data_IF_145364766171
#
_entry.id   IF_145364766171
#
_cell.length_a   1.000
_cell.length_b   1.000
_cell.length_c   1.000
_cell.angle_alpha   90.00
_cell.angle_beta   90.00
_cell.angle_gamma   90.00
#
_symmetry.space_group_name_H-M   'P 1'
#
loop_
_entity.id
_entity.type
_entity.pdbx_description
1 polymer ?
#
# COMPACT_ATOMS: atom_id res chain seq x y z
N UNK A 1 -14.74 -1.82 -18.89
CA UNK A 1 -15.65 -3.06 -17.66
C UNK A 1 -15.03 -2.28 -16.68
N UNK A 2 -15.53 -1.96 -15.64
CA UNK A 2 -15.58 -2.28 -14.25
C UNK A 2 -15.60 -0.80 -13.36
N UNK A 3 -17.12 -0.75 -13.46
CA UNK A 3 -17.87 0.09 -12.38
C UNK A 3 -17.68 -0.05 -10.92
N UNK A 4 -16.39 0.79 -10.22
CA UNK A 4 -16.10 0.36 -8.94
C UNK A 4 -15.16 2.05 -8.92
N UNK A 5 -16.05 2.95 -8.44
CA UNK A 5 -15.46 4.93 -8.93
C UNK A 5 -13.86 4.49 -7.86
N UNK A 6 -12.86 4.44 -7.55
CA UNK A 6 -11.74 4.29 -7.43
C UNK A 6 -10.67 4.48 -8.43
N UNK A 7 -9.46 5.20 -7.57
CA UNK A 7 -8.21 5.61 -8.27
C UNK A 7 -7.54 4.15 -8.95
N UNK A 8 -7.75 4.13 -10.53
CA UNK A 8 -6.93 2.82 -10.84
C UNK A 8 -5.57 3.17 -11.35
N UNK A 9 -4.68 2.67 -10.99
CA UNK A 9 -3.00 3.35 -11.87
C UNK A 9 -3.17 2.77 -13.63
N UNK A 10 -3.28 3.76 -14.23
CA UNK A 10 -3.06 3.25 -15.76
C UNK A 10 -1.73 2.01 -16.06
N UNK A 11 -0.62 2.74 -14.94
CA UNK A 11 0.87 1.83 -15.93
C UNK A 11 0.38 0.69 -15.34
N UNK A 12 0.02 -0.17 -14.99
CA UNK A 12 -0.84 -1.90 -14.77
C UNK A 12 -1.33 -2.27 -16.37
N UNK A 13 -1.35 -1.03 -17.25
CA UNK A 13 -1.89 -1.77 -18.56
C UNK A 13 -1.13 -1.21 -19.47
N UNK A 14 -0.45 0.01 -19.40
CA UNK A 14 0.89 0.79 -20.20
C UNK A 14 1.89 -0.38 -20.46
N UNK A 15 2.75 -0.88 -19.09
CA UNK A 15 3.70 -1.77 -19.60
C UNK A 15 3.45 -3.05 -19.73
N UNK A 16 1.87 -4.03 -19.87
CA UNK A 16 1.84 -4.88 -20.33
C UNK A 16 1.63 -4.47 -22.08
N UNK A 17 1.28 -3.86 -21.98
CA UNK A 17 0.38 -3.11 -23.86
C UNK A 17 1.89 -3.01 -24.71
N UNK A 18 3.38 -2.83 -24.11
CA UNK A 18 4.37 -2.63 -24.46
C UNK A 18 5.16 -4.24 -24.45
N UNK A 19 4.79 -4.94 -24.39
CA UNK A 19 5.08 -6.19 -24.42
C UNK A 19 5.89 -6.34 -23.00
N UNK A 20 6.53 -5.29 -22.02
CA UNK A 20 6.64 -5.98 -20.85
C UNK A 20 5.92 -6.87 -19.49
N UNK A 21 5.88 -7.96 -19.73
CA UNK A 21 5.25 -9.26 -18.49
C UNK A 21 5.58 -9.51 -17.90
N UNK A 22 6.87 -9.02 -17.20
CA UNK A 22 7.66 -9.15 -16.42
C UNK A 22 8.54 -10.51 -16.39
N UNK A 23 9.51 -11.15 -15.29
CA UNK A 23 10.29 -12.04 -15.74
C UNK A 23 10.47 -12.98 -16.33
N UNK A 24 8.93 -13.30 -16.34
CA UNK A 24 8.53 -14.53 -17.63
C UNK A 24 9.06 -14.57 -19.15
N UNK A 25 8.91 -13.32 -19.35
CA UNK A 25 9.51 -12.23 -20.85
C UNK A 25 10.71 -11.56 -20.84
N UNK A 26 11.42 -11.70 -19.94
CA UNK A 26 12.33 -11.02 -19.32
C UNK A 26 12.72 -9.81 -19.10
N UNK A 27 11.68 -9.02 -19.15
CA UNK A 27 11.15 -7.71 -19.13
C UNK A 27 9.80 -7.23 -18.36
N UNK A 28 9.69 -6.45 -17.26
CA UNK A 28 8.40 -5.88 -16.84
C UNK A 28 8.85 -4.43 -16.39
N UNK A 29 8.48 -4.01 -14.87
CA UNK A 29 9.23 -3.03 -14.05
C UNK A 29 10.82 -3.05 -14.20
N UNK A 30 11.40 -4.41 -14.37
CA UNK A 30 12.81 -4.61 -14.53
C UNK A 30 13.23 -5.21 -15.56
N UNK A 31 14.36 -5.07 -15.96
CA UNK A 31 14.92 -6.45 -16.96
C UNK A 31 15.31 -7.43 -16.02
N UNK A 32 15.11 -8.68 -16.85
CA UNK A 32 15.69 -9.45 -16.39
C UNK A 32 16.50 -10.53 -17.21
N UNK A 33 17.85 -10.63 -17.52
CA UNK A 33 19.02 -11.42 -18.02
C UNK A 33 18.86 -12.60 -18.17
N UNK A 34 18.24 -13.55 -19.60
CA UNK A 34 18.33 -15.03 -18.95
C UNK A 34 19.37 -15.57 -19.01
N UNK A 35 20.78 -14.59 -19.51
CA UNK A 35 22.16 -15.06 -18.90
C UNK A 35 22.40 -15.65 -17.78
N UNK A 36 21.96 -14.81 -17.24
CA UNK A 36 22.09 -14.77 -15.54
C UNK A 36 21.38 -15.57 -14.97
N UNK A 37 20.32 -16.84 -15.51
CA UNK A 37 19.35 -17.09 -14.85
C UNK A 37 18.05 -16.00 -14.60
N UNK A 38 18.21 -15.01 -14.88
CA UNK A 38 16.75 -14.09 -15.32
C UNK A 38 16.47 -13.85 -13.58
N UNK A 39 16.74 -14.13 -12.51
CA UNK A 39 16.67 -13.83 -11.78
C UNK A 39 16.97 -12.65 -10.62
N UNK A 40 18.14 -11.67 -11.14
CA UNK A 40 18.09 -10.71 -10.76
C UNK A 40 17.78 -9.45 -11.68
N UNK A 41 16.89 -8.62 -10.81
CA UNK A 41 16.30 -7.64 -11.75
C UNK A 41 17.32 -6.09 -12.12
N UNK A 42 17.66 -6.07 -13.41
CA UNK A 42 17.89 -4.62 -14.08
C UNK A 42 16.94 -3.48 -13.47
N UNK A 43 17.99 -2.16 -13.79
CA UNK A 43 17.10 -1.43 -14.71
C UNK A 43 16.86 -1.67 -16.21
N UNK A 44 15.43 -0.35 -15.62
CA UNK A 44 14.56 -0.96 -17.28
C UNK A 44 14.04 0.72 -17.62
N UNK A 45 15.24 1.37 -18.45
CA UNK A 45 15.34 2.45 -19.03
C UNK A 45 13.51 2.94 -20.29
N UNK A 46 13.75 2.02 -20.84
CA UNK A 46 12.40 1.74 -21.51
C UNK A 46 10.97 1.86 -20.54
N UNK A 47 10.67 1.21 -19.71
CA UNK A 47 9.73 1.67 -18.82
C UNK A 47 9.71 2.78 -17.90
N UNK A 48 10.94 2.98 -17.80
CA UNK A 48 11.07 4.33 -17.14
C UNK A 48 10.43 5.43 -17.59
N UNK A 49 10.92 5.40 -18.89
CA UNK A 49 10.71 6.27 -20.18
C UNK A 49 8.57 6.16 -20.48
N UNK A 50 8.66 4.63 -20.52
CA UNK A 50 7.04 4.83 -20.25
C UNK A 50 5.70 5.75 -19.16
N UNK A 51 7.32 5.17 -17.92
CA UNK A 51 6.35 6.16 -16.57
C UNK A 51 5.98 7.56 -16.65
N UNK A 52 7.32 8.16 -17.15
CA UNK A 52 7.12 9.41 -18.01
C UNK A 52 6.27 10.49 -19.03
N UNK A 53 6.50 9.17 -20.02
CA UNK A 53 5.34 9.53 -20.91
C UNK A 53 3.70 9.67 -20.06
N UNK A 54 3.58 8.74 -19.91
CA UNK A 54 2.19 8.15 -19.27
C UNK A 54 1.96 9.20 -18.30
N UNK A 55 2.93 9.73 -17.23
CA UNK A 55 3.20 10.87 -16.29
C UNK A 55 2.54 12.31 -17.32
N UNK A 56 3.35 12.47 -18.21
CA UNK A 56 2.96 13.72 -18.97
C UNK A 56 2.20 13.50 -19.44
N UNK A 57 1.05 12.47 -20.29
CA UNK A 57 0.45 12.55 -20.92
C UNK A 57 -1.14 12.83 -19.70
N UNK A 58 -1.07 12.77 -18.55
CA UNK A 58 -2.44 13.16 -17.36
C UNK A 58 -2.54 14.44 -17.64
N UNK A 59 -0.75 15.25 -17.14
CA UNK A 59 -0.76 16.15 -17.11
C UNK A 59 -1.69 17.46 -18.12
N UNK A 60 -1.49 16.83 -19.31
CA UNK A 60 -1.93 17.75 -20.35
C UNK A 60 -3.44 17.37 -20.95
N UNK A 61 -4.08 16.99 -19.74
CA UNK A 61 -5.59 16.31 -19.60
C UNK A 61 -6.24 17.30 -18.87
N UNK A 62 -6.96 18.33 -19.16
CA UNK A 62 -7.52 19.50 -18.34
C UNK A 62 -8.80 18.52 -17.78
N UNK A 63 -8.93 17.27 -17.40
CA UNK A 63 -10.16 16.46 -16.89
C UNK A 63 -9.46 15.39 -15.45
N UNK A 64 -7.59 15.58 -15.43
CA UNK A 64 -7.15 15.29 -14.10
C UNK A 64 -7.68 15.22 -12.72
N UNK A 65 -7.87 14.17 -12.30
CA UNK A 65 -8.45 14.12 -10.95
C UNK A 65 -7.43 14.96 -9.95
N UNK A 66 -7.97 15.68 -9.36
CA UNK A 66 -7.21 16.85 -8.21
C UNK A 66 -5.65 16.35 -7.59
N UNK A 67 -5.54 15.11 -7.46
CA UNK A 67 -4.56 14.49 -7.30
C UNK A 67 -3.05 13.79 -7.98
N UNK A 68 -3.55 14.05 -9.01
CA UNK A 68 -2.77 13.72 -10.31
C UNK A 68 -2.22 14.83 -11.08
N UNK A 69 -2.53 16.16 -10.77
CA UNK A 69 -2.09 17.52 -11.15
C UNK A 69 -1.06 18.42 -9.74
N UNK A 70 -0.88 17.23 -8.76
CA UNK A 70 0.34 17.49 -7.95
C UNK A 70 1.80 17.30 -8.54
N UNK A 71 2.15 18.74 -8.07
CA UNK A 71 3.87 19.06 -8.94
C UNK A 71 4.94 17.87 -8.18
N UNK A 72 5.67 17.54 -9.19
CA UNK A 72 6.72 16.83 -8.77
C UNK A 72 7.21 16.86 -7.56
N UNK A 73 7.13 16.06 -6.75
CA UNK A 73 8.31 16.24 -4.90
C UNK A 73 8.37 14.49 -5.19
N UNK A 74 10.43 15.19 -4.61
CA UNK A 74 10.75 13.98 -4.05
C UNK A 74 10.20 12.52 -3.12
N UNK A 75 9.96 11.44 -3.37
CA UNK A 75 9.45 10.88 -2.74
C UNK A 75 10.33 10.27 -1.46
N UNK A 76 9.98 10.44 -0.14
CA UNK A 76 10.36 10.05 0.84
C UNK A 76 10.37 8.81 0.95
N UNK A 77 11.64 7.88 1.78
CA UNK A 77 11.87 6.68 2.57
C UNK A 77 10.62 6.52 3.33
N UNK A 78 9.79 7.73 4.22
CA UNK A 78 9.03 7.55 4.85
C UNK A 78 8.09 7.92 4.03
N UNK A 79 7.76 8.49 3.29
CA UNK A 79 6.39 8.47 2.26
C UNK A 79 6.28 7.47 1.67
N UNK A 80 7.14 6.56 1.11
CA UNK A 80 6.60 5.32 0.76
C UNK A 80 6.54 4.51 1.84
N UNK A 81 7.14 4.31 2.77
CA UNK A 81 6.30 3.41 4.39
C UNK A 81 4.94 3.69 4.64
N UNK A 82 4.56 5.13 4.69
CA UNK A 82 3.23 5.41 5.16
C UNK A 82 2.24 4.86 3.90
N UNK A 83 2.69 5.40 2.63
CA UNK A 83 1.67 5.06 1.54
C UNK A 83 1.68 3.41 1.40
N UNK A 84 2.46 2.57 1.68
CA UNK A 84 2.49 1.07 1.58
C UNK A 84 2.24 0.36 2.96
N UNK A 85 3.11 0.50 4.07
CA UNK A 85 2.87 -0.22 5.25
C UNK A 85 1.58 0.25 6.17
N UNK A 86 1.56 1.75 5.61
CA UNK A 86 0.31 2.18 7.02
C UNK A 86 -1.05 2.05 6.41
N UNK A 87 -1.09 1.78 4.87
CA UNK A 87 -2.29 1.47 4.19
C UNK A 87 -2.71 -0.32 4.23
N UNK A 88 -1.59 -1.27 4.41
CA UNK A 88 -1.46 -2.17 4.66
C UNK A 88 -2.15 -2.71 6.19
N UNK A 89 -1.58 -1.71 6.89
CA UNK A 89 -1.93 -1.74 8.52
C UNK A 89 -3.56 -1.52 8.45
N UNK A 90 -3.57 -0.38 7.83
CA UNK A 90 -5.32 -0.11 7.72
C UNK A 90 -6.77 -0.89 7.36
N UNK A 91 -5.82 -1.75 6.27
CA UNK A 91 -6.43 -3.10 5.98
C UNK A 91 -6.67 -4.10 7.06
N UNK A 92 -5.64 -4.39 7.44
CA UNK A 92 -5.68 -5.09 9.01
C UNK A 92 -6.96 -4.91 9.78
N UNK A 93 -6.39 -3.69 10.52
CA UNK A 93 -7.58 -2.76 11.26
C UNK A 93 -8.91 -2.99 10.08
N UNK A 94 -9.36 -2.69 8.98
CA UNK A 94 -10.82 -3.41 8.62
C UNK A 94 -10.84 -4.82 8.36
N UNK A 95 -9.81 -5.51 7.90
CA UNK A 95 -9.97 -7.48 8.31
C UNK A 95 -10.92 -7.47 9.62
N UNK A 96 -10.36 -6.95 10.51
CA UNK A 96 -10.63 -7.07 12.17
C UNK A 96 -11.98 -6.79 12.44
N UNK A 97 -12.55 -5.41 12.38
CA UNK A 97 -13.41 -4.53 12.09
C UNK A 97 -14.52 -5.58 11.64
N UNK A 98 -14.73 -6.16 10.52
CA UNK A 98 -15.28 -7.01 9.72
C UNK A 98 -15.39 -8.29 9.98
N UNK A 99 -14.87 -8.69 11.37
CA UNK A 99 -14.57 -10.07 11.69
C UNK A 99 -13.90 -11.03 10.77
N UNK A 100 -13.53 -10.67 9.79
CA UNK A 100 -12.94 -12.04 8.67
C UNK A 100 -11.86 -12.84 9.46
N UNK A 101 -10.93 -11.56 10.34
CA UNK A 101 -9.65 -12.34 10.93
C UNK A 101 -10.56 -12.42 12.35
N UNK A 102 -10.37 -13.81 13.12
CA UNK A 102 -10.59 -13.81 14.50
C UNK A 102 -9.64 -13.11 15.68
N UNK A 103 -8.52 -12.79 15.13
CA UNK A 103 -7.25 -11.94 16.05
C UNK A 103 -6.28 -10.96 15.47
N UNK A 104 -5.32 -10.16 15.75
CA UNK A 104 -4.55 -9.50 15.34
C UNK A 104 -3.67 -10.38 15.25
N UNK A 105 -3.36 -11.52 16.04
CA UNK A 105 -2.10 -12.67 15.24
C UNK A 105 -2.46 -13.36 13.94
N UNK A 106 -3.44 -13.71 13.85
CA UNK A 106 -4.31 -14.64 12.28
C UNK A 106 -3.35 -13.60 10.81
N UNK A 107 -3.87 -12.19 11.35
CA UNK A 107 -3.64 -11.04 10.37
C UNK A 107 -1.57 -11.33 10.22
N UNK A 108 -0.53 -11.22 11.27
CA UNK A 108 0.53 -11.30 11.26
C UNK A 108 0.67 -12.54 10.86
N UNK A 109 0.54 -13.58 11.18
CA UNK A 109 0.81 -14.58 11.12
C UNK A 109 0.71 -15.27 9.43
N UNK A 110 -0.36 -14.42 8.67
CA UNK A 110 -0.46 -14.90 7.56
C UNK A 110 0.56 -13.82 6.65
N UNK A 111 0.77 -12.81 7.22
CA UNK A 111 1.81 -11.42 6.39
C UNK A 111 3.24 -12.20 6.49
N UNK A 112 3.45 -12.60 7.86
CA UNK A 112 4.99 -13.03 8.16
C UNK A 112 5.45 -13.91 6.95
N UNK A 113 4.20 -15.44 7.17
CA UNK A 113 4.56 -16.80 6.50
C UNK A 113 4.36 -16.65 4.93
N UNK A 114 3.23 -15.89 4.54
CA UNK A 114 2.96 -15.98 3.11
C UNK A 114 2.86 -14.95 2.59
N UNK A 115 3.79 -13.28 3.06
CA UNK A 115 4.08 -12.39 2.17
C UNK A 115 5.11 -12.05 2.91
N UNK A 116 6.15 -12.55 3.70
CA UNK A 116 7.07 -12.02 3.97
C UNK A 116 7.59 -11.21 4.81
N UNK A 117 6.37 -10.61 5.30
CA UNK A 117 6.59 -9.53 6.38
C UNK A 117 7.75 -9.91 6.99
N UNK A 118 8.83 -8.73 7.77
CA UNK A 118 10.12 -9.02 8.81
C UNK A 118 9.94 -9.48 10.19
N UNK A 119 10.05 -10.84 10.01
CA UNK A 119 9.91 -11.71 11.10
C UNK A 119 10.32 -10.54 12.46
N UNK A 120 11.41 -9.91 12.47
CA UNK A 120 12.11 -9.35 13.63
C UNK A 120 11.35 -7.64 13.95
N UNK A 121 10.05 -7.46 13.29
CA UNK A 121 9.16 -6.78 13.32
C UNK A 121 7.70 -7.81 13.61
N UNK A 122 7.87 -8.75 14.04
CA UNK A 122 6.37 -9.26 14.63
C UNK A 122 5.61 -9.34 13.27
N UNK A 123 4.68 -8.79 13.23
CA UNK A 123 4.10 -8.70 11.97
C UNK A 123 3.53 -7.32 11.95
N UNK A 124 2.08 -6.77 10.89
CA UNK A 124 1.74 -5.62 10.56
C UNK A 124 0.88 -5.19 11.66
N UNK A 125 0.69 -5.97 12.44
CA UNK A 125 -0.78 -5.31 13.27
C UNK A 125 0.54 -5.55 15.06
N UNK A 126 1.21 -6.00 15.26
CA UNK A 126 2.25 -5.92 16.02
C UNK A 126 2.92 -4.75 15.96
N UNK A 127 3.47 -4.15 14.32
CA UNK A 127 4.45 -3.41 14.15
C UNK A 127 3.48 -1.91 14.37
N UNK A 128 2.20 -2.18 13.91
CA UNK A 128 1.43 -0.77 14.12
C UNK A 128 1.60 -0.31 16.13
N UNK A 129 1.40 -1.28 16.66
CA UNK A 129 1.51 -0.93 18.10
C UNK A 129 3.15 -0.36 18.76
N UNK A 130 3.70 -1.19 18.09
CA UNK A 130 5.29 -0.14 17.89
C UNK A 130 5.87 0.93 17.47
N UNK A 131 5.41 1.26 16.54
CA UNK A 131 4.89 2.38 15.42
C UNK A 131 4.38 3.77 16.69
N UNK A 132 3.28 3.20 16.95
CA UNK A 132 2.29 4.44 17.61
C UNK A 132 0.79 4.51 16.59
N UNK A 133 -0.25 3.94 17.23
CA UNK A 133 -1.52 4.23 16.70
C UNK A 133 -2.15 5.31 16.05
N UNK A 134 -1.61 6.61 17.40
CA UNK A 134 -1.99 7.95 16.65
C UNK A 134 -1.02 8.56 15.74
N UNK A 135 -0.13 8.30 15.48
CA UNK A 135 0.71 8.36 14.39
C UNK A 135 0.63 7.93 13.12
N UNK A 136 -0.10 6.37 12.94
CA UNK A 136 -0.72 5.78 12.13
C UNK A 136 -1.77 6.66 11.62
N UNK A 137 -2.54 6.57 12.39
CA UNK A 137 -3.92 7.22 12.14
C UNK A 137 -3.57 8.93 11.69
N UNK A 138 -2.93 9.51 12.38
CA UNK A 138 -2.77 11.05 11.41
C UNK A 138 -2.35 11.34 9.95
N UNK A 139 -1.75 10.30 10.01
CA UNK A 139 -0.53 9.63 8.03
C UNK A 139 -1.86 9.57 7.28
N UNK A 140 -2.44 8.42 7.97
CA UNK A 140 -3.90 7.83 7.32
C UNK A 140 -4.56 9.21 6.90
N UNK A 141 -5.00 9.59 7.77
CA UNK A 141 -5.86 11.06 7.86
C UNK A 141 -5.31 11.78 6.82
N UNK A 142 -4.12 12.14 6.55
CA UNK A 142 -3.10 12.94 5.61
C UNK A 142 -3.55 12.21 4.13
N UNK A 143 -2.70 11.31 4.18
CA UNK A 143 -2.93 10.75 2.61
C UNK A 143 -4.90 10.20 2.59
N UNK A 144 -5.47 10.35 3.04
CA UNK A 144 -6.65 10.31 2.70
C UNK A 144 -7.53 11.71 2.23
N UNK A 145 -6.89 12.50 2.94
CA UNK A 145 -7.41 14.28 2.43
C UNK A 145 -6.46 14.40 0.98
N UNK A 146 -5.15 13.77 1.05
CA UNK A 146 -4.39 13.66 -0.48
C UNK A 146 -4.80 13.22 -1.06
N UNK A 147 -5.68 11.55 -1.12
CA UNK A 147 -6.55 10.97 -2.04
C UNK A 147 -7.50 10.45 -1.65
N UNK A 148 -8.72 11.57 -1.62
CA UNK A 148 -10.19 11.20 -1.55
C UNK A 148 -11.07 9.87 -1.88
N UNK A 149 -10.38 10.18 -3.54
CA UNK A 149 -11.08 9.01 -4.38
C UNK A 149 -10.10 7.48 -4.10
N UNK A 150 -9.36 7.36 -2.79
CA UNK A 150 -8.87 5.94 -2.44
C UNK A 150 -9.64 5.59 -1.11
N UNK A 151 -10.99 4.58 -1.32
CA UNK A 151 -11.21 4.42 -0.20
C UNK A 151 -10.53 3.58 0.64
N UNK A 152 -9.42 2.64 0.42
CA UNK A 152 -8.78 1.93 1.12
C UNK A 152 -7.80 2.93 2.39
N UNK A 153 -7.17 4.36 1.83
CA UNK A 153 -6.72 5.10 2.98
C UNK A 153 -7.57 5.62 3.79
N UNK A 154 -9.28 5.45 4.13
CA UNK A 154 -9.45 5.98 5.31
C UNK A 154 -9.49 4.76 5.99
N UNK A 155 -9.15 5.97 7.16
CA UNK A 155 -8.64 5.35 8.84
C UNK A 155 -9.91 4.23 8.65
N UNK A 156 -10.12 3.41 9.63
CA UNK A 156 -10.32 2.04 9.93
C UNK A 156 -11.28 2.73 11.25
N UNK A 157 -12.28 2.62 11.77
CA UNK A 157 -12.94 2.77 12.41
C UNK A 157 -12.52 2.23 13.95
N UNK A 158 -12.24 0.76 13.78
CA UNK A 158 -11.52 0.11 14.72
C UNK A 158 -9.90 0.84 15.35
N UNK A 159 -9.11 1.42 14.64
CA UNK A 159 -8.32 2.31 14.80
C UNK A 159 -8.19 3.72 15.09
N UNK A 160 -9.17 4.70 14.48
CA UNK A 160 -9.54 5.37 15.39
C UNK A 160 -10.30 5.12 16.85
N UNK A 161 -10.91 4.15 16.98
CA UNK A 161 -11.57 3.50 18.45
C UNK A 161 -10.39 3.61 19.10
N UNK A 162 -9.69 2.73 19.22
CA UNK A 162 -7.77 2.39 19.60
C UNK A 162 -7.70 3.76 20.38
N UNK A 163 -7.27 4.96 19.18
CA UNK A 163 -6.74 6.15 19.23
C UNK A 163 -7.60 6.74 20.60
N UNK A 164 -8.80 7.13 20.14
CA UNK A 164 -9.53 7.65 20.94
C UNK A 164 -9.56 7.14 22.52
N UNK A 165 -9.48 5.81 22.63
CA UNK A 165 -9.34 4.96 24.49
C UNK A 165 -8.16 5.22 24.62
N UNK A 166 -7.21 5.70 24.19
CA UNK A 166 -5.40 5.46 24.39
C UNK A 166 -5.19 4.31 24.70
N UNK A 167 -5.40 3.37 23.77
CA UNK A 167 -4.95 2.07 23.93
C UNK A 167 -4.01 1.32 22.61
N UNK A 168 -3.58 0.44 23.11
CA UNK A 168 -2.76 -0.23 21.80
C UNK A 168 -4.27 -1.29 21.20
N UNK A 169 -3.24 -1.60 20.00
CA UNK A 169 -4.84 -2.77 19.48
C UNK A 169 -4.40 -4.05 20.43
N UNK A 170 -2.99 -4.36 20.91
CA UNK A 170 -2.98 -5.60 21.49
C UNK A 170 -3.67 -5.65 22.76
N UNK A 171 -3.96 -4.10 23.66
CA UNK A 171 -4.40 -4.12 24.67
C UNK A 171 -6.16 -4.14 24.46
N UNK A 172 -6.63 -3.51 23.88
CA UNK A 172 -7.87 -3.37 23.48
C UNK A 172 -8.54 -4.54 22.68
N UNK A 173 -7.55 -5.63 21.81
CA UNK A 173 -8.19 -6.90 21.85
C UNK A 173 -8.66 -7.40 23.18
N UNK A 174 -7.26 -7.67 23.92
CA UNK A 174 -7.15 -8.73 25.58
C UNK A 174 -8.29 -8.11 26.09
N UNK A 175 -9.14 -6.36 26.59
CA UNK A 175 -10.23 -6.56 26.90
C UNK A 175 -11.42 -6.54 26.46
N UNK A 176 -11.49 -6.64 25.45
CA UNK A 176 -12.86 -6.46 24.40
C UNK A 176 -13.37 -8.25 23.97
N UNK A 177 -12.15 -8.57 23.62
CA UNK A 177 -12.20 -10.30 23.36
C UNK A 177 -11.85 -11.30 23.52
N UNK A 178 -11.52 -11.12 25.28
CA UNK A 178 -11.19 -12.57 25.86
C UNK A 178 -12.52 -13.25 26.07
N UNK A 179 -12.25 -14.47 25.32
CA UNK A 179 -13.26 -15.40 26.03
C UNK A 179 -12.77 -16.24 27.31
#
# INVERSE_FOLDING_TARGET
>A
GGAGGGRYPGLLDVIPEAGYFGQKTGAGWYKYDPSNGGRTPASHPEADALIEAYRSSLLDSNSDPPYLGRPHHPITGDEIIHRTVYSLINEGFKILEEGIADKPSDVDVTWVYGYGFPRHKGGPMHYADQVGLKHILKELQALSAIFPDSPHLRPAALLEQCVHQDTSLADYWAENFQK
#
